data_IF_982569620841
#
_entry.id   IF_982569620841
#
_cell.length_a   1.000
_cell.length_b   1.000
_cell.length_c   1.000
_cell.angle_alpha   90.00
_cell.angle_beta   90.00
_cell.angle_gamma   90.00
#
_symmetry.space_group_name_H-M   'P 1'
#
loop_
_entity.id
_entity.type
_entity.pdbx_description
1 polymer ?
#
# COMPACT_ATOMS: atom_id res chain seq x y z
N UNK A 1 -8.75 -29.54 -19.00
CA UNK A 1 -10.21 -29.24 -19.09
C UNK A 1 -10.04 -27.71 -17.75
N UNK A 2 -9.96 -26.47 -18.48
CA UNK A 2 -9.62 -25.16 -18.36
C UNK A 2 -11.34 -24.70 -17.45
N UNK A 3 -11.08 -24.42 -16.83
CA UNK A 3 -12.46 -23.66 -15.74
C UNK A 3 -12.36 -22.15 -15.53
N UNK A 4 -12.87 -21.36 -16.42
CA UNK A 4 -12.97 -19.84 -16.06
C UNK A 4 -13.64 -19.58 -14.95
N UNK A 5 -13.66 -18.78 -13.59
CA UNK A 5 -13.87 -17.99 -12.88
C UNK A 5 -13.60 -16.61 -13.78
N UNK A 6 -14.99 -16.55 -14.21
CA UNK A 6 -15.08 -15.23 -14.43
C UNK A 6 -16.12 -14.42 -13.39
N UNK A 7 -15.89 -13.96 -12.14
CA UNK A 7 -16.62 -13.66 -11.25
C UNK A 7 -16.97 -11.98 -12.17
N UNK A 8 -18.41 -11.99 -11.99
CA UNK A 8 -18.85 -10.84 -12.45
C UNK A 8 -19.08 -9.40 -11.94
N UNK A 9 -18.32 -8.67 -12.94
CA UNK A 9 -18.14 -7.13 -12.57
C UNK A 9 -19.85 -6.46 -12.98
N UNK A 10 -20.44 -6.70 -11.80
CA UNK A 10 -22.07 -6.18 -11.83
C UNK A 10 -21.53 -4.59 -11.83
N UNK A 11 -21.76 -3.96 -13.15
CA UNK A 11 -21.25 -2.51 -13.57
C UNK A 11 -21.63 -1.50 -12.42
N UNK A 12 -20.99 -0.88 -12.11
CA UNK A 12 -21.66 0.41 -11.80
C UNK A 12 -22.37 1.56 -12.11
N UNK A 13 -23.29 1.81 -12.45
CA UNK A 13 -24.43 2.40 -12.96
C UNK A 13 -23.52 3.81 -12.50
N UNK A 14 -23.03 4.58 -13.27
CA UNK A 14 -23.13 5.88 -12.84
C UNK A 14 -24.21 6.83 -12.89
N UNK A 15 -24.01 7.18 -12.13
CA UNK A 15 -25.44 8.46 -11.82
C UNK A 15 -25.20 9.17 -13.31
N UNK A 16 -26.35 9.86 -13.78
CA UNK A 16 -26.99 10.77 -14.43
C UNK A 16 -25.35 11.74 -14.67
N UNK A 17 -24.57 11.99 -15.64
CA UNK A 17 -23.85 13.46 -15.86
C UNK A 17 -24.27 14.27 -15.21
N UNK A 18 -24.12 15.50 -14.63
CA UNK A 18 -24.10 16.85 -14.19
C UNK A 18 -23.36 17.21 -15.67
N UNK A 19 -23.97 18.34 -16.48
CA UNK A 19 -22.74 18.97 -17.13
C UNK A 19 -21.20 19.11 -17.07
N UNK A 20 -20.59 18.46 -16.52
CA UNK A 20 -19.22 19.14 -16.25
C UNK A 20 -18.38 18.52 -17.77
N UNK A 21 -17.82 19.82 -18.13
CA UNK A 21 -16.91 19.46 -19.22
C UNK A 21 -15.72 18.54 -19.16
N UNK A 22 -15.13 17.69 -20.53
CA UNK A 22 -14.55 16.51 -20.45
C UNK A 22 -13.13 17.24 -20.08
N UNK A 23 -12.44 17.28 -18.39
CA UNK A 23 -11.05 17.81 -18.45
C UNK A 23 -10.16 17.11 -19.26
N UNK A 24 -8.78 17.95 -19.45
CA UNK A 24 -7.57 17.56 -20.35
C UNK A 24 -6.71 17.16 -19.04
N UNK A 25 -6.41 15.95 -18.63
CA UNK A 25 -5.61 15.12 -17.77
C UNK A 25 -4.08 14.65 -18.32
N UNK A 26 -3.74 15.20 -17.58
CA UNK A 26 -1.76 14.78 -17.54
C UNK A 26 -2.16 14.18 -16.01
N UNK A 27 -1.86 12.45 -16.51
CA UNK A 27 -1.93 11.53 -15.37
C UNK A 27 -0.08 10.98 -15.24
N UNK A 28 -0.05 11.38 -13.81
CA UNK A 28 1.41 10.93 -13.26
C UNK A 28 1.32 9.72 -11.98
N UNK A 29 1.42 8.48 -12.85
CA UNK A 29 1.81 7.10 -11.63
C UNK A 29 2.65 5.68 -11.93
N UNK A 30 2.87 5.01 -11.31
CA UNK A 30 3.75 3.61 -11.19
C UNK A 30 2.83 2.48 -11.53
N UNK A 31 2.88 2.26 -9.71
CA UNK A 31 2.59 1.10 -9.39
C UNK A 31 0.53 0.76 -10.06
N UNK A 32 0.50 -0.48 -9.62
CA UNK A 32 -0.58 -0.98 -9.80
C UNK A 32 -1.81 -0.29 -8.30
N UNK A 33 -1.49 0.31 -7.75
CA UNK A 33 -2.14 1.18 -6.69
C UNK A 33 -2.74 2.24 -7.45
N UNK A 34 -2.37 2.95 -8.50
CA UNK A 34 -2.41 4.15 -9.35
C UNK A 34 -3.29 3.69 -10.49
N UNK A 35 -3.36 2.48 -10.80
CA UNK A 35 -4.30 1.92 -12.15
C UNK A 35 -5.74 2.02 -11.56
N UNK A 36 -6.16 1.88 -10.71
CA UNK A 36 -7.86 2.48 -10.13
C UNK A 36 -7.92 4.08 -10.29
N UNK A 37 -7.20 4.49 -10.09
CA UNK A 37 -7.42 6.00 -10.50
C UNK A 37 -7.11 6.57 -12.04
N UNK A 38 -6.66 5.96 -12.55
CA UNK A 38 -6.30 5.78 -14.22
C UNK A 38 -7.76 5.80 -14.74
N UNK A 39 -7.93 4.40 -14.20
CA UNK A 39 -9.43 3.78 -14.68
C UNK A 39 -10.83 4.62 -14.88
N UNK A 40 -10.67 4.83 -13.75
CA UNK A 40 -11.41 5.79 -13.19
C UNK A 40 -11.66 7.42 -13.92
N UNK A 41 -10.94 7.41 -14.03
CA UNK A 41 -10.51 9.13 -15.00
C UNK A 41 -10.96 8.62 -16.11
N UNK A 42 -11.00 8.08 -17.16
CA UNK A 42 -11.04 7.72 -18.30
C UNK A 42 -12.80 7.47 -18.10
N UNK A 43 -13.52 6.51 -16.99
CA UNK A 43 -14.55 6.46 -17.39
C UNK A 43 -15.93 7.47 -16.38
N UNK A 44 -14.87 7.95 -16.23
CA UNK A 44 -15.39 9.68 -15.73
C UNK A 44 -15.75 10.82 -17.38
N UNK A 45 -14.92 9.78 -18.22
CA UNK A 45 -14.74 10.85 -19.66
C UNK A 45 -14.09 12.03 -19.48
N UNK A 46 -13.10 11.86 -18.66
CA UNK A 46 -12.02 13.35 -19.26
C UNK A 46 -10.93 12.55 -20.08
N UNK A 47 -10.47 13.60 -21.22
CA UNK A 47 -9.52 13.53 -21.67
C UNK A 47 -8.15 13.67 -20.85
N UNK A 48 -7.36 12.01 -20.98
CA UNK A 48 -6.32 12.11 -21.01
C UNK A 48 -4.83 12.29 -21.52
N UNK A 49 -4.52 13.48 -21.89
CA UNK A 49 -3.39 13.88 -22.99
C UNK A 49 -2.55 13.56 -22.67
N UNK A 50 -1.72 12.67 -21.73
CA UNK A 50 -0.52 11.95 -21.36
C UNK A 50 -0.78 11.18 -20.31
N UNK A 51 -0.20 9.76 -20.22
CA UNK A 51 0.18 9.28 -18.80
C UNK A 51 1.86 9.39 -18.53
N UNK A 52 2.28 9.67 -17.93
CA UNK A 52 3.57 9.70 -17.13
C UNK A 52 4.17 8.59 -16.22
N UNK A 53 4.98 7.42 -16.82
CA UNK A 53 5.55 6.81 -15.46
C UNK A 53 7.06 6.23 -15.65
N UNK A 54 7.61 5.49 -14.33
CA UNK A 54 8.76 5.27 -14.40
C UNK A 54 9.28 4.56 -15.36
N UNK A 55 10.31 4.59 -16.54
CA UNK A 55 10.80 3.91 -16.70
C UNK A 55 10.61 1.79 -16.47
N UNK A 56 10.70 1.57 -17.94
CA UNK A 56 10.67 -0.15 -17.77
C UNK A 56 12.03 -0.92 -17.13
N UNK A 57 11.58 -1.46 -16.18
CA UNK A 57 12.62 -2.36 -14.70
C UNK A 57 13.10 -3.62 -15.22
N UNK A 58 13.97 -4.03 -15.18
CA UNK A 58 13.77 -5.45 -15.28
C UNK A 58 13.06 -6.28 -13.59
N UNK A 59 12.33 -7.49 -13.84
CA UNK A 59 11.84 -7.82 -13.06
C UNK A 59 11.13 -9.24 -13.58
N UNK A 60 11.05 -10.49 -12.07
CA UNK A 60 11.17 -11.55 -12.14
C UNK A 60 12.59 -12.33 -12.45
N UNK A 61 12.34 -13.85 -12.40
CA UNK A 61 13.32 -14.31 -12.72
C UNK A 61 14.35 -14.62 -13.96
N UNK A 62 13.65 -14.31 -14.42
CA UNK A 62 14.47 -14.19 -16.54
C UNK A 62 15.07 -12.56 -16.77
N UNK A 63 14.68 -11.85 -15.34
CA UNK A 63 15.10 -10.45 -15.41
C UNK A 63 14.80 -9.30 -16.49
N UNK A 64 13.69 -9.93 -17.28
CA UNK A 64 12.95 -9.65 -18.31
C UNK A 64 12.44 -7.93 -18.40
N UNK A 65 12.45 -7.17 -18.89
CA UNK A 65 12.09 -5.47 -19.29
C UNK A 65 10.84 -5.44 -18.87
N UNK A 66 10.57 -5.36 -18.27
CA UNK A 66 8.80 -5.24 -17.81
C UNK A 66 7.97 -3.78 -17.90
N UNK A 67 7.23 -3.32 -18.19
CA UNK A 67 6.72 -1.78 -18.15
C UNK A 67 5.74 -1.76 -16.41
N UNK A 68 5.70 -0.48 -15.95
CA UNK A 68 4.98 -0.38 -14.61
C UNK A 68 3.17 -0.89 -15.23
N UNK A 69 2.70 -1.30 -14.36
CA UNK A 69 1.88 -1.25 -14.45
C UNK A 69 0.65 -0.16 -14.85
N UNK A 70 0.84 0.94 -14.32
CA UNK A 70 0.51 2.04 -14.74
C UNK A 70 0.79 2.27 -16.80
N UNK A 71 2.18 2.16 -17.04
CA UNK A 71 2.52 2.04 -18.27
C UNK A 71 1.62 0.74 -19.60
N UNK A 72 1.25 -0.44 -18.53
CA UNK A 72 1.08 -1.43 -19.39
C UNK A 72 -0.52 -1.14 -19.62
N UNK A 73 -1.54 -0.65 -18.51
CA UNK A 73 -2.66 -0.21 -19.16
C UNK A 73 -2.92 1.23 -19.77
N UNK A 74 -2.06 2.37 -19.59
CA UNK A 74 -2.03 3.16 -20.44
C UNK A 74 -2.27 2.87 -22.01
N UNK A 75 -0.49 1.61 -22.10
CA UNK A 75 -1.01 1.60 -23.60
C UNK A 75 -2.15 0.41 -24.20
N UNK A 76 -3.02 -0.22 -23.25
CA UNK A 76 -4.11 -1.40 -23.56
C UNK A 76 -5.00 -0.11 -23.90
N UNK A 77 -5.29 1.02 -23.20
CA UNK A 77 -6.04 2.22 -23.62
C UNK A 77 -5.54 3.00 -24.57
N UNK A 78 -4.71 2.36 -25.28
CA UNK A 78 -4.31 3.58 -25.91
C UNK A 78 -3.60 4.89 -26.21
N UNK A 79 -3.56 5.16 -24.68
CA UNK A 79 -3.13 6.68 -24.14
C UNK A 79 -1.66 6.71 -24.36
N UNK A 80 -1.41 8.08 -24.92
CA UNK A 80 -0.03 8.38 -24.71
C UNK A 80 0.97 8.49 -23.93
N UNK A 81 2.07 7.96 -23.60
CA UNK A 81 3.23 7.25 -22.48
C UNK A 81 4.13 7.66 -22.75
N UNK A 82 4.86 8.72 -21.22
CA UNK A 82 5.99 9.04 -21.23
C UNK A 82 6.66 8.27 -20.24
N UNK A 83 7.96 8.09 -20.37
CA UNK A 83 8.74 7.50 -19.09
C UNK A 83 9.96 8.35 -18.61
N UNK A 84 9.89 9.32 -17.76
CA UNK A 84 11.12 10.12 -18.12
C UNK A 84 12.09 9.04 -16.90
N UNK A 85 13.75 9.00 -16.98
CA UNK A 85 14.65 8.62 -16.46
C UNK A 85 14.70 9.79 -15.28
N UNK A 86 14.35 10.95 -15.26
CA UNK A 86 15.07 11.58 -14.38
C UNK A 86 13.87 13.43 -14.59
N UNK A 87 12.50 13.31 -13.93
CA UNK A 87 12.00 14.60 -15.11
C UNK A 87 12.48 15.41 -14.53
N UNK A 88 13.09 16.32 -13.32
CA UNK A 88 14.00 17.47 -13.26
C UNK A 88 15.09 17.52 -14.00
N UNK A 89 15.43 16.75 -14.98
CA UNK A 89 16.46 16.39 -15.67
C UNK A 89 16.46 16.62 -17.23
N UNK A 90 15.06 16.47 -17.31
CA UNK A 90 14.90 16.59 -18.68
C UNK A 90 13.50 17.95 -18.92
N UNK A 91 14.34 18.63 -19.23
CA UNK A 91 13.68 20.33 -19.76
C UNK A 91 12.73 20.05 -21.26
N UNK A 92 13.38 19.31 -22.09
CA UNK A 92 12.47 19.01 -23.52
C UNK A 92 11.67 17.92 -22.94
N UNK A 93 11.78 17.33 -22.32
CA UNK A 93 10.58 16.33 -22.32
C UNK A 93 9.16 17.48 -21.16
N UNK A 94 9.63 17.95 -20.65
CA UNK A 94 8.65 18.92 -19.32
C UNK A 94 7.93 19.74 -20.11
N UNK A 95 8.83 20.69 -21.27
CA UNK A 95 8.22 21.57 -22.01
C UNK A 95 6.89 20.37 -23.25
N UNK A 96 7.28 19.34 -23.64
CA UNK A 96 6.87 18.36 -24.63
C UNK A 96 5.30 18.45 -23.46
N UNK A 97 5.29 17.53 -22.55
CA UNK A 97 4.31 17.88 -21.40
C UNK A 97 3.55 19.22 -21.11
N UNK A 98 4.06 20.29 -21.15
CA UNK A 98 3.31 21.31 -21.11
C UNK A 98 2.47 21.74 -22.50
N UNK A 99 2.94 20.95 -23.22
CA UNK A 99 2.60 21.18 -25.03
C UNK A 99 1.37 20.64 -24.86
N UNK A 100 1.14 19.51 -24.54
CA UNK A 100 -0.20 18.74 -24.06
C UNK A 100 -1.26 19.74 -23.90
N UNK A 101 -1.61 20.51 -23.33
CA UNK A 101 -2.05 21.86 -22.76
C UNK A 101 -3.20 20.92 -21.87
N UNK A 102 -2.50 20.35 -21.30
CA UNK A 102 -3.83 19.71 -19.84
C UNK A 102 -3.70 20.54 -18.97
N UNK A 103 -5.48 20.24 -18.35
CA UNK A 103 -6.04 21.65 -17.78
C UNK A 103 -6.02 21.07 -15.83
N UNK A 104 -5.49 19.74 -15.75
CA UNK A 104 -4.92 19.47 -14.61
C UNK A 104 -3.81 18.67 -14.50
N UNK A 105 -2.98 18.13 -13.69
CA UNK A 105 -2.33 17.24 -13.57
C UNK A 105 -2.57 16.19 -11.94
N UNK A 106 -2.73 15.24 -12.32
CA UNK A 106 -3.60 13.83 -11.43
C UNK A 106 -2.28 13.23 -11.03
N UNK A 107 -1.44 13.01 -9.77
CA UNK A 107 -0.65 12.42 -9.53
C UNK A 107 -0.72 11.20 -8.44
N UNK A 108 -0.47 9.89 -8.69
CA UNK A 108 -1.28 8.80 -7.71
C UNK A 108 0.53 7.63 -7.91
N UNK A 109 0.93 8.14 -6.74
CA UNK A 109 2.37 7.41 -6.32
C UNK A 109 3.40 7.28 -7.83
N UNK A 110 3.49 8.24 -8.55
CA UNK A 110 4.44 8.81 -9.42
C UNK A 110 5.93 8.21 -9.08
N UNK A 111 6.20 8.67 -8.19
CA UNK A 111 7.76 8.03 -7.47
C UNK A 111 8.91 9.30 -8.10
N UNK A 112 8.73 9.95 -8.26
CA UNK A 112 9.96 11.17 -8.52
C UNK A 112 9.01 12.78 -8.10
N UNK A 113 9.73 13.17 -7.38
CA UNK A 113 9.66 14.97 -7.42
C UNK A 113 9.47 15.34 -8.00
N UNK A 114 8.54 16.26 -8.98
CA UNK A 114 8.03 17.54 -9.71
C UNK A 114 8.14 18.29 -9.42
N UNK A 115 9.51 19.00 -10.55
CA UNK A 115 10.01 20.48 -10.33
C UNK A 115 9.28 21.49 -10.30
N UNK A 116 9.08 22.81 -9.86
CA UNK A 116 8.48 23.94 -10.27
C UNK A 116 7.74 24.11 -11.11
N UNK A 117 8.73 23.63 -12.22
CA UNK A 117 8.16 24.32 -14.08
C UNK A 117 7.30 23.04 -14.34
N UNK A 118 7.21 21.96 -13.83
CA UNK A 118 6.54 20.62 -14.14
C UNK A 118 4.62 21.40 -13.08
N UNK A 119 5.33 22.12 -11.62
CA UNK A 119 3.72 22.14 -11.04
C UNK A 119 2.96 23.50 -11.40
N UNK A 120 3.71 24.44 -12.15
CA UNK A 120 3.32 25.08 -12.76
C UNK A 120 1.98 25.24 -13.85
N UNK A 121 2.95 24.33 -15.04
CA UNK A 121 2.25 23.37 -16.31
C UNK A 121 0.47 23.85 -16.16
N UNK A 122 -0.19 22.97 -15.93
CA UNK A 122 -1.83 22.99 -15.82
C UNK A 122 -2.45 24.28 -14.80
N UNK A 123 -3.07 24.71 -15.60
CA UNK A 123 -3.72 25.95 -15.23
C UNK A 123 -4.58 25.94 -13.89
N UNK A 124 -5.26 24.74 -13.87
CA UNK A 124 -5.86 24.15 -12.28
C UNK A 124 -5.32 23.65 -11.57
N UNK A 125 -3.70 23.60 -11.46
CA UNK A 125 -2.68 22.96 -10.36
C UNK A 125 -2.67 21.56 -10.60
N UNK A 126 -1.67 20.81 -9.94
CA UNK A 126 -1.37 19.60 -9.37
C UNK A 126 -2.10 18.69 -8.58
N UNK A 127 -2.52 17.82 -8.17
CA UNK A 127 -3.24 17.16 -7.25
C UNK A 127 -3.16 16.05 -7.03
N UNK A 128 -2.53 15.05 -5.66
CA UNK A 128 -1.81 14.09 -5.33
C UNK A 128 -3.04 13.51 -4.48
N UNK A 129 -3.05 12.18 -5.44
CA UNK A 129 -4.10 11.35 -4.01
C UNK A 129 -2.95 10.59 -3.14
N UNK A 130 -3.17 11.15 -2.02
CA UNK A 130 -1.97 10.31 -0.95
C UNK A 130 -2.83 9.46 -0.31
N UNK A 131 -1.91 8.47 0.08
CA UNK A 131 -2.56 7.22 0.74
C UNK A 131 -2.19 7.16 2.22
N UNK A 132 -2.65 8.50 3.10
CA UNK A 132 -2.93 8.46 4.20
C UNK A 132 -3.48 9.81 4.82
N UNK A 133 -4.10 9.97 6.17
CA UNK A 133 -4.69 11.55 6.27
C UNK A 133 -3.40 12.27 7.12
N UNK A 134 -3.21 13.09 6.03
CA UNK A 134 -2.09 14.24 6.32
C UNK A 134 -2.33 15.14 7.82
N UNK A 135 -1.74 15.49 7.91
CA UNK A 135 -0.10 15.52 8.09
C UNK A 135 0.50 14.45 8.32
N UNK A 136 -0.73 13.19 9.27
CA UNK A 136 0.53 11.91 9.08
C UNK A 136 0.92 11.07 8.12
N UNK A 137 2.59 10.63 8.33
CA UNK A 137 2.53 9.66 7.05
C UNK A 137 3.09 10.11 5.85
N UNK A 138 3.67 12.08 5.48
CA UNK A 138 4.33 12.60 4.78
C UNK A 138 5.43 11.31 3.87
N UNK A 139 5.42 11.23 2.73
CA UNK A 139 6.58 10.50 1.97
C UNK A 139 5.77 9.47 1.35
N UNK A 140 6.94 8.56 1.31
CA UNK A 140 6.84 7.51 0.16
C UNK A 140 6.26 5.87 0.65
N UNK A 141 5.87 5.70 1.53
CA UNK A 141 5.69 4.70 1.98
C UNK A 141 4.21 5.01 3.14
N UNK A 142 3.49 5.19 3.28
CA UNK A 142 2.08 5.51 3.62
C UNK A 142 1.70 4.47 4.69
N UNK A 143 0.96 3.40 3.40
CA UNK A 143 0.91 2.26 3.60
C UNK A 143 1.17 0.87 4.58
N UNK A 144 2.43 1.24 4.44
CA UNK A 144 3.47 0.21 5.37
C UNK A 144 3.69 0.88 6.82
N UNK A 145 3.73 2.47 6.42
CA UNK A 145 4.08 2.77 7.99
C UNK A 145 2.83 2.66 8.91
N UNK A 146 1.84 2.97 8.32
CA UNK A 146 0.42 2.77 9.04
C UNK A 146 0.24 1.41 9.78
N UNK A 147 0.13 0.72 9.31
CA UNK A 147 0.58 -1.32 9.61
C UNK A 147 1.35 -1.26 10.75
N UNK A 148 2.99 -0.86 10.53
CA UNK A 148 3.82 -0.89 11.46
C UNK A 148 3.70 -0.03 12.71
N UNK A 149 2.99 0.66 12.70
CA UNK A 149 3.05 1.23 13.99
C UNK A 149 1.75 1.07 14.44
N UNK A 150 0.96 0.69 13.88
CA UNK A 150 -0.52 -0.12 14.47
C UNK A 150 -1.58 0.52 14.58
N UNK A 151 -1.79 1.39 13.53
CA UNK A 151 -2.50 3.00 13.27
C UNK A 151 -4.04 1.86 13.47
N UNK A 152 -5.11 2.42 14.28
CA UNK A 152 -6.43 1.67 13.85
C UNK A 152 -7.13 2.33 12.56
N UNK A 153 -6.75 3.36 12.00
CA UNK A 153 -7.01 4.33 10.49
C UNK A 153 -6.36 4.63 10.07
N UNK A 154 -6.41 4.53 8.67
CA UNK A 154 -5.91 5.43 7.99
C UNK A 154 -6.72 6.22 6.78
N UNK A 155 -6.45 6.56 5.71
CA UNK A 155 -7.29 6.99 4.77
C UNK A 155 -6.76 7.80 3.25
N UNK A 156 -7.19 8.46 2.60
CA UNK A 156 -6.42 9.35 1.44
C UNK A 156 -7.22 10.66 1.74
N UNK A 157 -5.83 11.26 1.25
CA UNK A 157 -6.21 12.50 0.78
C UNK A 157 -5.62 13.27 -0.56
N UNK A 158 -6.66 13.92 -0.88
CA UNK A 158 -6.77 14.59 -2.50
C UNK A 158 -6.35 16.09 -1.61
N UNK A 159 -4.59 16.36 -2.29
CA UNK A 159 -3.60 17.93 -1.89
C UNK A 159 -3.37 17.93 -2.90
N UNK A 160 -3.39 19.23 -2.66
CA UNK A 160 -2.58 20.26 -4.13
C UNK A 160 -0.95 20.46 -3.49
N UNK A 161 -0.24 20.20 -4.85
CA UNK A 161 0.96 19.93 -4.91
C UNK A 161 1.92 21.24 -4.84
N UNK A 162 2.81 21.08 -3.57
CA UNK A 162 4.08 21.66 -3.63
C UNK A 162 5.06 21.57 -3.95
N UNK A 163 6.39 22.22 -3.65
CA UNK A 163 7.87 22.18 -3.84
C UNK A 163 7.86 20.94 -2.51
N UNK A 164 7.40 20.77 -1.43
CA UNK A 164 7.99 20.45 -0.09
C UNK A 164 6.61 18.96 -0.88
N UNK A 165 7.66 17.83 0.35
CA UNK A 165 7.01 16.60 0.18
C UNK A 165 5.62 16.66 0.80
N UNK A 166 4.54 15.91 0.72
CA UNK A 166 3.14 15.99 0.53
C UNK A 166 3.16 16.96 1.61
N UNK A 167 3.49 18.56 1.78
CA UNK A 167 3.40 19.42 2.60
C UNK A 167 1.89 20.28 2.11
N UNK A 168 1.39 20.42 0.68
CA UNK A 168 0.34 21.17 0.10
C UNK A 168 -0.88 20.79 1.18
N UNK A 169 -2.18 21.90 0.72
CA UNK A 169 -3.35 21.58 1.60
C UNK A 169 -4.13 20.94 0.97
N UNK A 170 -4.99 20.27 1.79
CA UNK A 170 -5.79 19.04 1.35
C UNK A 170 -7.32 19.86 0.58
N UNK A 171 -7.69 19.02 -0.22
CA UNK A 171 -9.17 19.62 -0.80
C UNK A 171 -10.10 18.60 0.12
N UNK A 172 -9.63 17.15 -0.03
CA UNK A 172 -10.62 15.90 0.12
C UNK A 172 -9.97 14.80 0.91
N UNK A 173 -10.74 14.48 2.11
CA UNK A 173 -10.41 13.55 2.32
C UNK A 173 -11.54 12.34 3.08
N UNK A 174 -11.30 11.11 3.60
CA UNK A 174 -11.82 10.01 3.72
C UNK A 174 -11.35 8.59 4.43
N UNK A 175 -11.57 8.75 5.54
CA UNK A 175 -10.65 7.77 6.46
C UNK A 175 -11.28 6.17 6.08
N UNK A 176 -10.33 5.40 6.52
CA UNK A 176 -10.69 4.10 6.55
C UNK A 176 -10.01 3.00 7.37
N UNK A 177 -11.08 2.38 8.34
CA UNK A 177 -10.48 1.62 9.60
C UNK A 177 -9.41 0.53 9.25
N UNK A 178 -8.35 0.07 9.64
CA UNK A 178 -7.59 -0.85 9.50
C UNK A 178 -8.04 -2.14 10.45
N UNK A 179 -8.07 -3.66 9.78
CA UNK A 179 -8.55 -4.60 10.38
C UNK A 179 -7.20 -4.98 10.71
N UNK A 180 -7.51 -5.99 12.24
CA UNK A 180 -6.47 -6.19 12.45
C UNK A 180 -5.18 -7.13 11.80
N UNK A 181 -6.23 -8.34 11.26
CA UNK A 181 -5.54 -9.29 10.01
C UNK A 181 -5.33 -8.89 8.63
N UNK A 182 -5.37 -7.40 8.82
CA UNK A 182 -5.42 -7.18 7.24
C UNK A 182 -3.90 -6.85 7.24
N UNK A 183 -3.16 -7.16 6.19
CA UNK A 183 -1.98 -6.71 5.30
C UNK A 183 -2.08 -5.64 4.12
N UNK A 184 -0.55 -5.11 3.97
CA UNK A 184 -0.53 -3.88 3.44
C UNK A 184 -0.92 -4.35 1.84
N UNK A 185 -0.94 -5.14 1.43
CA UNK A 185 -1.97 -5.38 0.01
C UNK A 185 -3.03 -5.46 -0.41
N UNK A 186 -3.53 -5.80 1.10
CA UNK A 186 -5.06 -5.81 1.05
C UNK A 186 -5.57 -4.44 1.16
N UNK A 187 -5.22 -3.74 1.94
CA UNK A 187 -5.17 -1.91 2.63
C UNK A 187 -4.97 -1.66 1.42
N UNK A 188 -3.93 -1.61 0.78
CA UNK A 188 -3.24 -1.14 -0.47
C UNK A 188 -4.62 -0.91 -1.49
N UNK A 189 -5.28 -2.11 -1.92
CA UNK A 189 -6.50 -1.88 -2.86
C UNK A 189 -7.34 -1.43 -2.10
N UNK A 190 -7.75 -1.18 -1.21
CA UNK A 190 -8.79 -0.97 -0.66
C UNK A 190 -8.69 1.01 -0.74
N UNK A 191 -7.58 1.31 -0.46
CA UNK A 191 -6.70 2.43 -0.67
C UNK A 191 -6.75 3.33 -2.10
N UNK A 192 -6.53 2.14 -2.40
CA UNK A 192 -5.94 2.41 -4.24
C UNK A 192 -7.82 3.05 -5.01
N UNK A 193 -8.79 1.58 -4.28
CA UNK A 193 -10.42 2.47 -4.68
C UNK A 193 -10.56 3.57 -4.19
N UNK A 194 -10.12 3.57 -2.69
CA UNK A 194 -10.64 5.03 -2.44
C UNK A 194 -10.12 6.50 -2.87
N UNK A 195 -8.88 6.37 -3.31
CA UNK A 195 -8.22 7.09 -4.28
C UNK A 195 -8.77 7.71 -6.01
N UNK A 196 -9.30 6.43 -6.57
CA UNK A 196 -10.02 6.96 -7.52
C UNK A 196 -11.52 7.31 -7.60
N UNK A 197 -12.16 6.96 -5.93
CA UNK A 197 -13.41 7.76 -5.97
C UNK A 197 -13.31 8.94 -5.40
N UNK A 198 -12.48 9.61 -4.89
CA UNK A 198 -11.75 11.08 -4.43
C UNK A 198 -11.78 11.72 -5.36
N UNK A 199 -10.65 11.01 -6.60
CA UNK A 199 -10.29 12.01 -7.07
C UNK A 199 -11.24 12.60 -8.66
N UNK A 200 -12.31 11.58 -8.55
CA UNK A 200 -14.00 11.58 -9.23
C UNK A 200 -14.56 12.69 -8.50
N UNK A 201 -14.52 12.61 -7.54
CA UNK A 201 -15.26 13.71 -6.42
C UNK A 201 -14.31 14.95 -6.47
N UNK A 202 -13.25 14.73 -6.27
CA UNK A 202 -12.60 16.47 -6.84
C UNK A 202 -12.46 16.77 -7.65
N UNK A 203 -12.57 16.27 -9.01
CA UNK A 203 -12.16 17.23 -10.18
C UNK A 203 -13.01 17.95 -10.21
N UNK A 204 -15.03 17.78 -10.16
CA UNK A 204 -15.60 18.82 -10.75
C UNK A 204 -15.36 20.08 -9.71
N UNK A 205 -15.08 19.92 -8.19
CA UNK A 205 -14.82 21.28 -7.53
C UNK A 205 -13.50 22.08 -7.89
N UNK A 206 -12.48 21.19 -8.12
CA UNK A 206 -11.38 21.85 -9.14
C UNK A 206 -11.82 22.61 -9.86
N UNK A 207 -12.05 22.47 -11.00
CA UNK A 207 -12.85 22.73 -12.48
C UNK A 207 -13.70 24.00 -12.10
N UNK A 208 -14.77 23.61 -11.15
CA UNK A 208 -15.47 24.65 -10.92
C UNK A 208 -14.38 26.34 -10.36
N UNK A 209 -13.80 25.93 -9.18
CA UNK A 209 -12.91 27.00 -8.89
C UNK A 209 -11.97 27.80 -9.77
N UNK A 210 -12.13 27.23 -11.25
CA UNK A 210 -11.51 27.80 -12.45
C UNK A 210 -9.90 28.26 -11.93
N UNK A 211 -9.25 28.89 -13.08
CA UNK A 211 -8.06 29.13 -13.09
C UNK A 211 -7.93 30.55 -12.39
N UNK A 212 -6.46 30.68 -12.25
CA UNK A 212 -5.80 32.24 -11.52
C UNK A 212 -4.69 32.06 -10.65
N UNK A 213 -4.18 32.81 -10.30
CA UNK A 213 -3.06 32.57 -8.93
C UNK A 213 -3.53 31.55 -8.40
N UNK A 214 -2.77 30.94 -7.72
CA UNK A 214 -2.65 29.78 -6.64
C UNK A 214 -3.61 29.68 -5.86
N UNK A 215 -3.38 30.53 -4.43
CA UNK A 215 -3.72 31.33 -3.50
C UNK A 215 -5.16 31.68 -3.70
N UNK A 216 -5.33 32.55 -4.94
CA UNK A 216 -6.98 32.36 -5.07
C UNK A 216 -7.66 31.30 -5.45
N UNK A 217 -7.46 30.41 -6.31
CA UNK A 217 -7.34 29.08 -6.60
C UNK A 217 -8.14 28.01 -5.22
N UNK A 218 -7.34 27.91 -4.69
CA UNK A 218 -7.10 27.38 -3.05
C UNK A 218 -8.18 28.06 -2.45
N UNK A 219 -7.84 29.37 -2.28
CA UNK A 219 -9.03 29.91 -1.46
C UNK A 219 -10.78 29.61 -1.82
N UNK A 220 -10.86 29.76 -2.92
CA UNK A 220 -11.97 29.53 -3.66
C UNK A 220 -12.61 28.03 -3.51
N UNK A 221 -11.21 26.98 -3.18
CA UNK A 221 -11.56 25.76 -3.00
C UNK A 221 -11.99 25.51 -1.28
N UNK A 222 -11.76 26.24 -0.57
CA UNK A 222 -11.70 25.89 1.09
C UNK A 222 -10.80 24.88 1.43
N UNK A 223 -9.73 24.72 0.74
CA UNK A 223 -8.98 24.01 1.32
C UNK A 223 -8.55 23.79 2.26
N UNK A 224 -8.09 22.96 3.51
CA UNK A 224 -7.28 22.48 4.91
C UNK A 224 -6.05 22.87 4.52
N UNK A 225 -5.42 23.60 5.02
CA UNK A 225 -3.53 24.06 5.35
C UNK A 225 -3.74 22.77 6.49
N UNK A 226 -2.11 21.95 6.63
CA UNK A 226 -1.85 20.96 6.88
C UNK A 226 -1.41 21.24 8.37
N UNK A 227 -2.03 21.44 9.46
CA UNK A 227 -1.22 21.59 10.59
C UNK A 227 -0.14 20.41 10.91
N UNK A 228 0.82 20.83 12.05
CA UNK A 228 1.74 20.10 12.66
C UNK A 228 1.61 19.40 13.57
N UNK A 229 0.34 19.20 14.08
CA UNK A 229 -0.80 17.75 15.02
C UNK A 229 -0.59 16.76 14.48
N UNK A 230 0.37 15.55 14.44
CA UNK A 230 0.33 14.15 14.31
C UNK A 230 1.19 13.94 12.97
N UNK A 231 1.91 15.03 12.68
CA UNK A 231 2.92 15.10 11.87
C UNK A 231 3.63 14.01 11.56
N UNK A 232 3.88 13.38 10.50
CA UNK A 232 4.83 11.91 10.91
C UNK A 232 5.42 11.67 8.85
N UNK A 233 6.26 10.81 9.10
CA UNK A 233 6.82 10.74 7.63
C UNK A 233 6.94 9.59 7.53
N UNK A 234 6.66 8.88 6.56
CA UNK A 234 6.79 7.75 6.02
C UNK A 234 7.92 7.83 4.57
N UNK A 235 9.49 7.22 5.52
CA UNK A 235 10.70 6.84 4.90
C UNK A 235 10.06 5.56 3.53
N UNK A 236 11.14 5.44 2.49
CA UNK A 236 11.37 4.73 1.84
C UNK A 236 11.44 3.40 2.81
N UNK A 237 11.23 1.87 2.48
CA UNK A 237 11.43 1.21 3.26
C UNK A 237 12.83 0.60 2.53
N UNK A 238 13.61 -0.11 3.51
CA UNK A 238 15.10 -1.16 3.31
C UNK A 238 14.96 -2.54 3.90
N UNK A 239 15.93 -3.11 3.27
CA UNK A 239 16.21 -4.40 3.53
C UNK A 239 16.01 -4.91 5.04
N UNK A 240 16.43 -3.92 5.57
CA UNK A 240 16.48 -4.29 7.13
C UNK A 240 15.38 -3.77 7.95
N UNK A 241 14.45 -3.32 7.37
CA UNK A 241 13.03 -3.31 7.73
C UNK A 241 12.53 -4.77 7.38
N UNK A 242 12.82 -5.28 6.76
CA UNK A 242 11.96 -6.19 6.23
C UNK A 242 12.74 -7.95 7.42
N UNK A 243 13.74 -8.01 8.01
CA UNK A 243 13.78 -8.34 8.81
C UNK A 243 13.37 -8.83 10.18
N UNK A 244 12.48 -9.73 10.49
CA UNK A 244 12.10 -9.93 11.76
C UNK A 244 12.85 -10.21 13.15
N UNK A 245 12.54 -9.69 14.37
CA UNK A 245 13.37 -9.34 15.35
C UNK A 245 12.51 -10.02 16.47
N UNK A 246 12.38 -11.75 16.54
CA UNK A 246 11.99 -12.55 17.23
C UNK A 246 12.00 -11.88 18.79
N UNK A 247 12.46 -10.68 19.72
CA UNK A 247 13.22 -10.55 20.32
C UNK A 247 11.83 -9.34 20.91
N UNK A 248 11.16 -9.03 19.72
CA UNK A 248 9.68 -8.18 19.72
C UNK A 248 8.80 -8.52 20.42
N UNK A 249 7.71 -8.18 20.93
CA UNK A 249 6.52 -8.39 21.03
C UNK A 249 5.64 -9.43 19.78
N UNK A 250 4.93 -10.18 20.58
CA UNK A 250 3.97 -10.59 19.05
C UNK A 250 3.29 -9.79 18.19
N UNK A 251 2.78 -8.48 18.86
CA UNK A 251 2.11 -7.74 18.05
C UNK A 251 3.17 -6.53 16.94
N UNK A 252 4.04 -6.57 17.80
CA UNK A 252 5.35 -5.82 16.99
C UNK A 252 5.37 -7.26 15.60
N UNK A 253 5.90 -8.30 15.43
CA UNK A 253 6.07 -9.42 14.57
C UNK A 253 4.84 -8.94 13.60
N UNK A 254 3.86 -9.30 13.97
CA UNK A 254 2.55 -9.18 13.40
C UNK A 254 2.91 -8.32 12.74
N UNK A 255 2.53 -6.76 13.18
CA UNK A 255 2.76 -5.53 12.72
C UNK A 255 3.36 -6.11 11.28
N UNK A 256 4.75 -6.21 11.99
CA UNK A 256 5.74 -6.46 10.73
C UNK A 256 5.39 -7.04 10.04
N UNK A 257 5.02 -8.49 10.07
CA UNK A 257 4.48 -9.29 9.04
C UNK A 257 3.38 -8.61 7.86
N UNK A 258 2.38 -7.90 8.27
CA UNK A 258 1.26 -7.58 7.80
C UNK A 258 1.80 -6.35 7.11
N UNK A 259 2.39 -5.53 7.83
CA UNK A 259 2.79 -3.78 7.23
C UNK A 259 3.76 -4.58 6.00
N UNK A 260 4.48 -5.72 5.90
CA UNK A 260 5.40 -5.20 5.33
C UNK A 260 5.15 -6.86 4.20
N UNK A 261 4.27 -6.99 4.16
CA UNK A 261 3.68 -8.14 2.90
C UNK A 261 3.78 -7.99 2.04
N UNK A 262 4.93 -8.71 0.89
CA UNK A 262 5.27 -10.57 1.42
C UNK A 262 6.35 -10.61 1.61
N UNK A 263 6.72 -9.34 2.38
CA UNK A 263 8.62 -9.35 2.13
C UNK A 263 8.92 -9.55 3.30
N UNK A 264 8.25 -9.66 4.72
CA UNK A 264 8.83 -9.96 6.11
C UNK A 264 9.56 -11.39 5.83
N UNK A 265 10.86 -11.09 6.67
CA UNK A 265 11.66 -12.28 6.44
C UNK A 265 12.18 -12.74 7.70
N UNK A 266 12.59 -14.44 7.86
CA UNK A 266 13.33 -14.78 8.83
C UNK A 266 14.42 -15.80 8.46
N UNK A 267 14.59 -16.72 9.00
CA UNK A 267 15.86 -17.94 8.81
C UNK A 267 14.88 -19.02 9.57
N UNK A 268 15.31 -20.00 8.39
CA UNK A 268 15.26 -21.56 9.28
C UNK A 268 15.90 -22.35 8.68
N UNK A 269 16.88 -22.77 9.48
CA UNK A 269 17.95 -24.23 9.33
C UNK A 269 18.79 -23.40 8.34
N UNK A 270 19.23 -22.23 8.46
CA UNK A 270 19.82 -21.53 7.27
C UNK A 270 19.28 -21.21 5.81
N UNK A 271 17.94 -20.92 5.53
CA UNK A 271 17.79 -20.73 4.43
C UNK A 271 16.72 -20.34 4.83
N UNK A 272 16.07 -18.90 3.78
CA UNK A 272 15.41 -17.58 3.80
C UNK A 272 13.76 -18.29 3.91
N UNK A 273 13.18 -17.42 4.71
CA UNK A 273 11.54 -17.94 5.06
C UNK A 273 11.21 -16.70 5.60
N UNK A 274 10.05 -16.27 4.11
CA UNK A 274 9.19 -15.25 4.04
C UNK A 274 7.71 -15.68 5.30
N UNK A 275 7.66 -15.01 6.28
CA UNK A 275 6.59 -14.69 6.36
C UNK A 275 5.27 -13.66 6.11
N UNK A 276 4.05 -14.76 6.11
CA UNK A 276 2.84 -14.12 5.55
C UNK A 276 1.81 -14.10 5.44
N UNK A 277 1.68 -14.62 6.62
CA UNK A 277 0.36 -14.22 7.58
C UNK A 277 0.62 -14.69 9.20
N UNK A 278 0.46 -14.03 9.96
CA UNK A 278 0.58 -13.90 11.13
C UNK A 278 -0.62 -13.70 11.95
N UNK A 279 -1.21 -14.18 13.53
CA UNK A 279 -1.68 -13.93 14.59
C UNK A 279 -1.59 -13.64 15.84
N UNK A 280 -1.53 -12.58 16.23
CA UNK A 280 -0.88 -12.53 17.69
C UNK A 280 -1.77 -13.37 18.70
N UNK A 281 -1.22 -13.90 19.23
CA UNK A 281 -2.38 -14.79 20.45
C UNK A 281 -2.23 -14.05 21.84
N UNK A 282 -2.84 -12.93 21.98
CA UNK A 282 -3.06 -11.82 22.74
C UNK A 282 -4.50 -11.71 23.07
N UNK A 283 -4.70 -12.22 24.69
CA UNK A 283 -6.33 -12.64 25.02
C UNK A 283 -7.37 -11.29 24.61
N UNK A 284 -6.58 -9.96 24.73
CA UNK A 284 -7.41 -8.78 24.17
C UNK A 284 -7.61 -8.30 23.39
N UNK A 285 -6.99 -9.15 22.28
CA UNK A 285 -7.74 -9.14 20.70
C UNK A 285 -8.15 -10.37 20.18
N UNK A 286 -9.06 -11.12 21.31
CA UNK A 286 -9.42 -12.30 20.76
C UNK A 286 -10.65 -12.49 19.81
N UNK A 287 -11.24 -10.70 19.84
CA UNK A 287 -12.31 -11.02 19.19
C UNK A 287 -12.38 -10.34 17.69
N UNK A 288 -10.72 -9.84 17.25
CA UNK A 288 -9.93 -10.12 15.89
C UNK A 288 -9.73 -10.98 15.39
N UNK A 289 -9.01 -11.91 16.35
CA UNK A 289 -8.44 -13.65 15.69
C UNK A 289 -9.35 -14.01 15.34
N UNK A 290 -8.82 -15.02 14.09
CA UNK A 290 -9.48 -15.96 13.83
C UNK A 290 -9.90 -16.78 14.67
N UNK A 291 -10.99 -17.82 14.07
CA UNK A 291 -11.51 -18.75 14.90
C UNK A 291 -10.78 -19.69 15.68
N UNK A 292 -9.75 -20.70 15.06
CA UNK A 292 -8.65 -20.95 15.21
C UNK A 292 -7.65 -20.25 16.19
N UNK A 293 -7.35 -19.22 16.05
CA UNK A 293 -6.42 -18.85 16.81
C UNK A 293 -7.06 -18.49 18.32
N UNK A 294 -8.14 -18.12 18.09
CA UNK A 294 -9.59 -18.09 19.55
C UNK A 294 -9.48 -19.58 20.41
N UNK A 295 -9.10 -20.40 19.72
CA UNK A 295 -9.39 -22.22 20.15
C UNK A 295 -7.73 -21.68 20.92
N UNK A 296 -6.75 -21.68 20.42
CA UNK A 296 -5.40 -21.94 21.29
C UNK A 296 -5.59 -20.52 22.02
N UNK A 297 -6.10 -20.14 22.47
CA UNK A 297 -5.97 -19.58 23.16
C UNK A 297 -6.70 -19.29 24.43
N UNK A 298 -8.23 -20.21 24.16
CA UNK A 298 -8.83 -20.97 24.95
C UNK A 298 -8.89 -22.24 25.92
N UNK A 299 -7.32 -22.90 24.88
CA UNK A 299 -7.00 -23.88 25.50
C UNK A 299 -6.11 -23.89 26.58
N UNK A 300 -6.35 -24.46 28.00
CA UNK A 300 -5.80 -24.69 29.13
C UNK A 300 -3.96 -25.28 28.85
N UNK A 301 -4.04 -25.99 27.71
CA UNK A 301 -2.34 -26.59 27.37
C UNK A 301 -1.39 -26.09 26.91
N UNK A 302 -2.27 -25.51 25.56
CA UNK A 302 -1.30 -24.56 24.62
C UNK A 302 -0.54 -23.18 25.31
N UNK A 303 -1.46 -23.04 26.02
CA UNK A 303 -0.44 -21.72 26.92
C UNK A 303 0.02 -21.86 28.23
N UNK A 304 -0.50 -22.92 29.18
CA UNK A 304 -0.67 -23.05 30.09
C UNK A 304 0.45 -24.47 30.54
N UNK A 305 0.89 -25.06 29.72
CA UNK A 305 1.68 -26.34 29.92
C UNK A 305 3.35 -25.61 29.73
N UNK A 306 4.01 -24.79 29.94
CA UNK A 306 5.23 -24.22 29.54
C UNK A 306 5.56 -23.96 28.30
N UNK A 307 4.69 -23.50 27.81
CA UNK A 307 4.22 -22.67 26.40
C UNK A 307 4.47 -21.22 27.09
N UNK A 308 4.30 -20.73 27.77
CA UNK A 308 4.81 -19.95 28.21
C UNK A 308 5.53 -19.36 29.72
N UNK A 309 6.51 -20.93 29.32
CA UNK A 309 7.79 -21.01 30.34
C UNK A 309 8.56 -20.06 29.77
N UNK A 310 8.79 -18.78 30.96
CA UNK A 310 9.75 -17.62 30.52
C UNK A 310 10.99 -18.19 30.08
N UNK A 311 11.14 -19.56 30.24
CA UNK A 311 12.49 -19.82 29.80
C UNK A 311 12.61 -20.54 28.05
N UNK A 312 12.36 -20.35 27.36
CA UNK A 312 12.15 -20.64 26.11
C UNK A 312 12.68 -19.27 24.93
N UNK A 313 13.79 -18.97 24.89
CA UNK A 313 14.31 -17.77 23.98
C UNK A 313 13.08 -17.86 22.62
N UNK A 314 13.09 -16.49 22.31
CA UNK A 314 12.28 -16.13 21.42
C UNK A 314 12.64 -16.78 19.81
N UNK A 315 12.13 -17.19 19.20
CA UNK A 315 11.68 -17.47 17.92
C UNK A 315 11.64 -19.47 18.03
N UNK A 316 11.57 -19.77 19.16
CA UNK A 316 10.99 -20.86 19.93
C UNK A 316 9.88 -21.63 18.88
N UNK A 317 10.19 -22.74 18.34
CA UNK A 317 8.58 -23.22 17.52
C UNK A 317 8.12 -24.02 19.08
N UNK A 318 6.91 -23.12 19.86
CA UNK A 318 6.23 -23.56 20.91
C UNK A 318 5.45 -25.10 20.81
N UNK A 319 4.40 -24.71 19.71
CA UNK A 319 3.76 -26.08 19.88
C UNK A 319 3.32 -25.96 18.13
N UNK A 320 3.21 -27.26 17.45
CA UNK A 320 2.30 -27.59 15.93
C UNK A 320 0.85 -27.26 16.04
N UNK A 321 0.54 -26.45 15.34
CA UNK A 321 -1.40 -26.47 15.50
C UNK A 321 -1.80 -27.02 14.44
N UNK A 322 -1.11 -27.88 13.74
CA UNK A 322 -2.34 -28.66 12.47
C UNK A 322 -2.61 -27.57 11.39
N UNK A 323 -3.74 -27.44 11.23
CA UNK A 323 -4.14 -26.56 10.68
C UNK A 323 -4.24 -25.32 10.24
N UNK A 324 -4.16 -24.95 11.49
CA UNK A 324 -3.91 -23.28 12.26
C UNK A 324 -2.38 -22.92 12.01
N UNK A 325 -1.22 -24.03 12.22
CA UNK A 325 0.16 -23.46 11.50
C UNK A 325 0.81 -23.98 12.78
N UNK A 326 1.65 -23.07 13.22
CA UNK A 326 2.89 -23.63 14.32
C UNK A 326 3.32 -21.88 15.31
N UNK A 327 2.95 -22.26 16.72
CA UNK A 327 3.11 -21.11 17.63
C UNK A 327 4.72 -21.23 17.80
N UNK A 328 4.74 -19.55 17.83
CA UNK A 328 6.45 -19.48 18.28
C UNK A 328 6.35 -18.22 19.23
N UNK A 329 7.22 -18.55 19.60
CA UNK A 329 7.73 -17.83 21.14
C UNK A 329 8.01 -16.43 20.72
N UNK A 330 7.68 -15.43 21.72
CA UNK A 330 8.24 -14.12 21.04
C UNK A 330 8.70 -13.49 23.09
N UNK A 331 9.17 -12.28 22.38
CA UNK A 331 9.19 -11.26 24.36
C UNK A 331 8.21 -11.05 24.87
N UNK A 332 7.04 -12.35 24.66
CA UNK A 332 6.15 -11.63 25.77
C UNK A 332 4.63 -13.10 24.93
N UNK A 333 3.72 -12.54 24.44
CA UNK A 333 2.80 -13.63 24.18
C UNK A 333 3.36 -14.54 22.79
N UNK A 334 2.67 -15.57 22.74
CA UNK A 334 3.09 -16.58 21.21
C UNK A 334 2.39 -15.53 20.17
N UNK A 335 2.96 -15.75 19.27
CA UNK A 335 3.06 -15.98 17.75
C UNK A 335 2.46 -16.97 17.05
N UNK A 336 1.14 -17.34 16.28
CA UNK A 336 0.52 -18.38 15.58
C UNK A 336 1.07 -17.56 13.62
N UNK A 337 2.44 -18.49 13.51
CA UNK A 337 2.28 -18.24 12.39
C UNK A 337 1.49 -19.41 11.10
N UNK A 338 0.73 -18.67 10.13
CA UNK A 338 -0.34 -19.27 9.73
C UNK A 338 0.31 -19.52 8.02
N UNK A 339 0.51 -18.84 7.59
CA UNK A 339 1.12 -18.90 6.14
C UNK A 339 2.89 -18.57 6.49
N UNK A 340 3.84 -18.89 5.16
CA UNK A 340 5.00 -18.67 5.07
C UNK A 340 5.56 -19.04 3.86
N UNK A 341 6.51 -18.41 3.46
CA UNK A 341 7.30 -19.52 1.42
C UNK A 341 8.55 -19.61 2.69
N UNK A 342 9.20 -20.87 2.37
CA UNK A 342 10.96 -21.18 2.39
C UNK A 342 11.34 -21.12 1.03
N UNK A 343 12.31 -20.27 1.04
CA UNK A 343 13.32 -20.34 -0.06
C UNK A 343 13.47 -21.57 -1.20
N UNK A 344 13.31 -21.58 -2.26
CA UNK A 344 12.90 -22.37 -3.85
C UNK A 344 11.64 -23.26 -3.29
N UNK A 345 10.94 -22.80 -2.27
CA UNK A 345 8.99 -23.45 -2.53
C UNK A 345 8.22 -22.50 -2.75
N UNK A 346 6.81 -22.91 -2.94
CA UNK A 346 5.76 -22.10 -2.96
C UNK A 346 5.06 -21.67 -1.93
N UNK A 347 4.67 -20.72 -1.66
CA UNK A 347 3.50 -20.64 -0.08
C UNK A 347 3.01 -21.94 0.00
N UNK A 348 3.17 -21.96 1.57
CA UNK A 348 2.34 -22.68 2.06
C UNK A 348 1.87 -22.66 3.58
N UNK A 349 0.29 -23.15 3.95
CA UNK A 349 -0.05 -22.34 5.14
C UNK A 349 -0.74 -23.82 5.56
N UNK A 350 -1.32 -23.99 6.96
CA UNK A 350 -1.47 -25.10 7.94
C UNK A 350 -0.69 -26.20 7.72
N UNK A 351 -1.18 -26.87 7.83
CA UNK A 351 -0.72 -28.59 7.67
C UNK A 351 0.74 -28.56 6.52
N UNK A 352 0.49 -28.36 5.81
CA UNK A 352 1.42 -27.72 4.64
C UNK A 352 2.06 -27.76 4.89
N UNK A 353 2.43 -26.09 5.51
CA UNK A 353 3.56 -25.53 6.09
C UNK A 353 4.50 -26.14 7.30
N UNK A 354 3.47 -27.06 8.36
CA UNK A 354 4.46 -28.03 8.78
C UNK A 354 5.01 -29.11 8.04
N UNK A 355 4.38 -29.45 7.28
CA UNK A 355 5.16 -30.29 6.30
C UNK A 355 6.50 -30.23 5.60
N UNK A 356 6.38 -28.93 4.89
CA UNK A 356 7.39 -28.11 3.83
C UNK A 356 8.37 -27.49 5.44
N UNK A 357 8.12 -27.29 6.17
CA UNK A 357 9.52 -26.68 7.09
C UNK A 357 10.29 -28.31 7.83
N UNK A 358 9.15 -29.32 8.04
CA UNK A 358 9.61 -30.43 8.84
C UNK A 358 10.23 -29.80 10.58
N UNK A 359 9.68 -28.93 10.85
CA UNK A 359 9.64 -28.97 12.07
C UNK A 359 9.48 -29.48 13.74
N UNK A 360 9.72 -29.19 14.59
CA UNK A 360 9.62 -29.80 15.93
C UNK A 360 9.13 -28.71 16.75
N UNK A 361 8.42 -29.36 18.17
CA UNK A 361 8.50 -27.88 19.42
C UNK A 361 9.87 -27.92 19.54
N UNK A 362 10.31 -27.14 19.95
CA UNK A 362 11.34 -26.68 20.38
C UNK A 362 12.94 -26.47 19.66
N UNK A 363 12.25 -26.79 17.98
CA UNK A 363 12.82 -25.55 17.05
C UNK A 363 13.42 -24.50 16.88
N UNK A 364 14.05 -23.61 16.40
CA UNK A 364 14.41 -21.92 16.54
C UNK A 364 14.33 -21.31 15.18
N UNK A 365 13.23 -20.11 15.02
CA UNK A 365 13.49 -19.46 13.69
C UNK A 365 14.52 -18.49 14.27
N UNK A 366 15.20 -17.89 13.42
CA UNK A 366 16.04 -16.71 13.58
C UNK A 366 17.03 -17.17 13.71
N UNK A 367 17.83 -18.46 13.86
CA UNK A 367 18.95 -18.46 13.80
C UNK A 367 19.60 -18.84 12.66
N UNK A 368 20.90 -18.23 12.11
CA UNK A 368 21.37 -18.53 10.88
C UNK A 368 22.32 -20.08 11.06
#
# INVERSE_FOLDING_TARGET
MASALTSGWKGFRSPARPDHLALKILFWGTPAYAVPSLDALVAAGHELVGVVSQPDRRRGRGKDLLPSPVKARALELGLPVFTPERIRREPELQARLGALGADVSVVVAFGQILPPEVLAQPPLGCWNAHGSLLPRWRGAGPIQWCLLQGDSSTGVGIMAMEEGLDTGPVLLERSLEIGLLENAQQLGQRLAQLSAELLVEALPRIEAAGTGPEAERLARLGVRVQGEGGLSYARMLTKDDLIVNWNQSALEIHRRVMGLYPGAVTQWQGKRLKLLATEPLVARLASQLSPEARCLLAEPGVLSKGVLSAAAPPGTVLALAGDAGLVVGTAGCPLLLRAAQLEGKSPAQGQSLLQQLGCSAGDQLGVA
#
